data_IF_639599785555
#
_entry.id   IF_639599785555
#
_cell.length_a   1.000
_cell.length_b   1.000
_cell.length_c   1.000
_cell.angle_alpha   90.00
_cell.angle_beta   90.00
_cell.angle_gamma   90.00
#
_symmetry.space_group_name_H-M   'P 1'
#
loop_
_entity.id
_entity.type
_entity.pdbx_description
1 polymer ?
#
# COMPACT_ATOMS: atom_id res chain seq x y z
N UNK A 1 -5.30 -0.77 -35.10
CA UNK A 1 -6.60 -1.28 -34.33
C UNK A 1 -6.38 -3.10 -33.55
N UNK A 2 -6.60 -3.20 -32.36
CA UNK A 2 -5.87 -4.65 -32.14
C UNK A 2 -6.96 -5.53 -32.56
N UNK A 3 -6.62 -6.76 -32.52
CA UNK A 3 -7.45 -8.04 -33.36
C UNK A 3 -8.29 -8.48 -32.25
N UNK A 4 -7.86 -8.41 -30.94
CA UNK A 4 -8.69 -8.43 -29.64
C UNK A 4 -10.22 -7.80 -29.56
N UNK A 5 -11.09 -8.46 -29.24
CA UNK A 5 -12.29 -8.11 -28.91
C UNK A 5 -12.76 -8.90 -27.48
N UNK A 6 -12.86 -7.73 -26.33
CA UNK A 6 -13.38 -8.18 -24.79
C UNK A 6 -14.95 -8.66 -25.53
N UNK A 7 -15.26 -9.38 -24.36
CA UNK A 7 -16.87 -9.81 -24.02
C UNK A 7 -17.45 -8.56 -24.19
N UNK A 8 -18.43 -8.40 -23.95
CA UNK A 8 -19.32 -7.18 -24.55
C UNK A 8 -20.68 -7.33 -23.24
N UNK A 9 -21.09 -8.38 -23.36
CA UNK A 9 -22.32 -8.67 -22.28
C UNK A 9 -22.18 -8.72 -21.05
N UNK A 10 -22.98 -8.02 -20.40
CA UNK A 10 -22.23 -7.38 -19.13
C UNK A 10 -22.51 -8.52 -17.91
N UNK A 11 -23.88 -9.92 -18.32
CA UNK A 11 -24.38 -10.86 -16.95
C UNK A 11 -22.81 -12.07 -17.94
N UNK A 12 -22.80 -12.34 -18.51
CA UNK A 12 -21.36 -12.94 -19.06
C UNK A 12 -20.00 -12.44 -18.29
N UNK A 13 -19.90 -11.38 -18.30
CA UNK A 13 -18.74 -10.48 -17.61
C UNK A 13 -18.61 -10.93 -16.27
N UNK A 14 -20.08 -10.35 -15.60
CA UNK A 14 -20.33 -10.88 -14.09
C UNK A 14 -19.97 -12.35 -13.79
N UNK A 15 -20.57 -13.28 -14.62
CA UNK A 15 -20.36 -14.63 -14.42
C UNK A 15 -18.67 -15.14 -14.74
N UNK A 16 -18.41 -14.48 -15.39
CA UNK A 16 -16.80 -14.95 -16.12
C UNK A 16 -16.02 -14.45 -14.64
N UNK A 17 -15.89 -13.00 -14.29
CA UNK A 17 -15.37 -12.51 -13.02
C UNK A 17 -15.78 -13.39 -12.14
N UNK A 18 -16.98 -13.29 -11.51
CA UNK A 18 -17.09 -14.11 -10.35
C UNK A 18 -16.20 -15.98 -10.90
N UNK A 19 -16.13 -16.46 -11.45
CA UNK A 19 -15.80 -17.49 -11.96
C UNK A 19 -13.94 -17.46 -12.30
N UNK A 20 -13.28 -16.01 -12.42
CA UNK A 20 -12.19 -15.77 -12.42
C UNK A 20 -11.55 -15.70 -10.44
N UNK A 21 -12.85 -14.65 -9.95
CA UNK A 21 -12.19 -14.57 -8.79
C UNK A 21 -12.51 -16.10 -7.87
N UNK A 22 -13.39 -16.73 -8.39
CA UNK A 22 -12.79 -18.19 -7.75
C UNK A 22 -12.15 -19.38 -7.51
N UNK A 23 -11.44 -19.43 -8.87
CA UNK A 23 -10.29 -20.08 -9.41
C UNK A 23 -8.98 -19.51 -8.79
N UNK A 24 -9.65 -18.04 -8.50
CA UNK A 24 -8.20 -17.76 -7.86
C UNK A 24 -8.06 -17.65 -5.97
N UNK A 25 -9.02 -17.67 -5.89
CA UNK A 25 -8.62 -18.31 -4.37
C UNK A 25 -8.96 -20.16 -3.82
N UNK A 26 -9.17 -20.97 -5.28
CA UNK A 26 -8.29 -21.88 -4.75
C UNK A 26 -7.14 -22.19 -5.19
N UNK A 27 -6.24 -21.71 -5.72
CA UNK A 27 -4.95 -21.33 -6.10
C UNK A 27 -3.78 -21.19 -4.66
N UNK A 28 -2.90 -22.36 -4.46
CA UNK A 28 -2.35 -22.34 -3.33
C UNK A 28 -1.01 -21.45 -3.52
N UNK A 29 -0.47 -21.42 -4.61
CA UNK A 29 0.62 -20.81 -4.96
C UNK A 29 0.18 -19.63 -4.98
N UNK A 30 0.90 -18.54 -3.85
CA UNK A 30 1.37 -17.66 -4.11
C UNK A 30 1.55 -16.57 -5.40
N UNK A 31 2.57 -17.16 -6.17
CA UNK A 31 2.74 -16.48 -7.19
C UNK A 31 2.06 -16.72 -8.90
N UNK A 32 1.71 -18.24 -8.54
CA UNK A 32 0.68 -18.51 -9.40
C UNK A 32 -0.77 -17.84 -9.44
N UNK A 33 -1.28 -17.41 -8.17
CA UNK A 33 -2.26 -17.10 -7.92
C UNK A 33 -2.65 -15.45 -8.49
N UNK A 34 -0.99 -14.73 -8.27
CA UNK A 34 -0.91 -13.33 -8.84
C UNK A 34 -0.46 -13.30 -10.01
N UNK A 35 -0.12 -14.57 -10.69
CA UNK A 35 0.22 -14.52 -12.33
C UNK A 35 -1.08 -14.52 -13.32
N UNK A 36 -1.67 -15.31 -12.39
CA UNK A 36 -3.38 -16.09 -12.44
C UNK A 36 -4.07 -14.22 -13.03
N UNK A 37 -4.22 -13.99 -11.53
CA UNK A 37 -5.30 -12.78 -11.50
C UNK A 37 -4.57 -11.88 -12.78
N UNK A 38 -2.89 -11.68 -12.89
CA UNK A 38 -2.06 -9.87 -13.43
C UNK A 38 -2.34 -10.82 -15.48
N UNK A 39 -3.23 -12.15 -15.27
CA UNK A 39 -3.18 -12.41 -16.88
C UNK A 39 -4.77 -12.29 -17.18
N UNK A 40 -5.81 -12.96 -16.76
CA UNK A 40 -7.05 -12.99 -16.49
C UNK A 40 -8.02 -12.65 -16.65
N UNK A 41 -7.63 -11.06 -15.23
CA UNK A 41 -8.39 -9.94 -14.99
C UNK A 41 -8.63 -8.71 -16.22
N UNK A 42 -7.02 -8.38 -16.61
CA UNK A 42 -7.66 -7.86 -17.82
C UNK A 42 -8.09 -7.98 -19.01
N UNK A 43 -7.59 -9.70 -19.37
CA UNK A 43 -8.66 -10.45 -20.52
C UNK A 43 -9.65 -9.70 -20.50
N UNK A 44 -10.35 -10.57 -19.14
CA UNK A 44 -11.73 -10.09 -19.31
C UNK A 44 -12.20 -9.05 -19.32
N UNK A 45 -11.53 -7.67 -19.24
CA UNK A 45 -11.70 -6.61 -18.77
C UNK A 45 -13.30 -6.40 -18.27
N UNK A 46 -13.89 -6.64 -16.96
CA UNK A 46 -14.71 -6.68 -16.19
C UNK A 46 -15.09 -4.89 -15.69
N UNK A 47 -13.94 -4.08 -15.73
CA UNK A 47 -14.36 -2.62 -15.79
C UNK A 47 -14.35 -1.57 -16.60
N UNK A 48 -14.74 -0.27 -16.70
CA UNK A 48 -14.76 0.11 -17.95
C UNK A 48 -13.45 1.31 -18.25
N UNK A 49 -12.88 1.11 -17.39
CA UNK A 49 -11.26 2.04 -17.27
C UNK A 49 -10.68 0.73 -16.38
N UNK A 50 -9.24 0.87 -16.22
CA UNK A 50 -8.51 0.84 -15.15
C UNK A 50 -8.26 -0.41 -15.00
N UNK A 51 -8.71 -1.35 -15.51
CA UNK A 51 -8.24 -3.07 -15.32
C UNK A 51 -6.81 -3.59 -15.43
N UNK A 52 -5.98 -2.94 -16.78
CA UNK A 52 -4.44 -2.92 -16.19
C UNK A 52 -4.06 -3.26 -14.73
N UNK A 53 -4.51 -1.42 -14.21
CA UNK A 53 -3.56 -1.12 -12.87
C UNK A 53 -4.68 -2.26 -11.65
N UNK A 54 -6.02 -2.30 -11.92
CA UNK A 54 -6.65 -3.21 -10.96
C UNK A 54 -5.47 -4.48 -10.97
N UNK A 55 -5.49 -4.83 -12.16
CA UNK A 55 -4.62 -6.39 -11.82
C UNK A 55 -3.20 -6.53 -11.54
N UNK A 56 -2.34 -5.39 -11.33
CA UNK A 56 -1.06 -5.04 -10.81
C UNK A 56 -1.12 -4.80 -9.27
N UNK A 57 -2.64 -4.37 -8.80
CA UNK A 57 -2.70 -4.08 -7.74
C UNK A 57 -2.98 -5.43 -7.32
N UNK A 58 -4.29 -6.30 -7.19
CA UNK A 58 -4.62 -7.37 -7.14
C UNK A 58 -3.71 -8.49 -7.08
N UNK A 59 -2.42 -8.50 -7.71
CA UNK A 59 -1.47 -9.26 -7.78
C UNK A 59 -0.92 -9.64 -6.75
N UNK A 60 -0.41 -8.37 -6.05
CA UNK A 60 -0.20 -7.84 -4.51
C UNK A 60 -0.76 -8.34 -3.61
N UNK A 61 -2.14 -8.62 -3.49
CA UNK A 61 -2.69 -9.15 -2.27
C UNK A 61 -2.05 -10.58 -1.92
N UNK A 62 -1.96 -11.57 -2.96
CA UNK A 62 -1.65 -12.55 -2.33
C UNK A 62 -0.28 -12.94 -1.65
N UNK A 63 0.97 -12.15 -2.44
CA UNK A 63 2.10 -11.45 -2.10
C UNK A 63 1.94 -11.22 -0.41
N UNK A 64 1.48 -10.03 -0.06
CA UNK A 64 0.94 -9.33 1.18
C UNK A 64 0.50 -10.59 2.19
N UNK A 65 -0.75 -11.39 1.70
CA UNK A 65 -0.90 -12.18 2.77
C UNK A 65 -0.23 -13.15 3.42
N UNK A 66 0.94 -14.10 2.51
CA UNK A 66 2.32 -14.70 2.86
C UNK A 66 3.32 -13.70 2.92
N UNK A 67 3.15 -12.38 3.47
CA UNK A 67 4.15 -12.08 3.84
C UNK A 67 5.51 -12.16 2.89
N UNK A 68 5.25 -11.83 1.64
CA UNK A 68 6.23 -11.62 0.18
C UNK A 68 6.54 -10.27 0.04
N UNK A 69 7.42 -10.23 -0.83
CA UNK A 69 7.87 -8.42 -1.18
C UNK A 69 6.65 -8.37 -1.88
N UNK A 70 6.18 -7.19 -2.10
CA UNK A 70 5.06 -6.98 -3.10
C UNK A 70 5.59 -6.62 -4.14
N UNK A 71 5.17 -7.01 -5.46
CA UNK A 71 5.43 -6.65 -6.84
C UNK A 71 5.38 -4.85 -7.00
N UNK A 72 6.12 -4.91 -7.82
CA UNK A 72 6.39 -3.83 -7.90
C UNK A 72 7.01 -3.82 -9.83
N UNK A 73 6.04 -2.60 -10.70
CA UNK A 73 6.44 -2.42 -11.88
C UNK A 73 7.22 -1.38 -12.49
N UNK A 74 8.14 -1.12 -10.99
CA UNK A 74 8.86 -0.38 -11.55
C UNK A 74 10.37 -0.57 -12.41
N UNK A 75 10.93 0.19 -13.31
CA UNK A 75 11.77 -0.19 -14.24
C UNK A 75 11.51 -1.24 -14.98
N UNK A 76 10.12 -1.88 -14.70
CA UNK A 76 9.78 -2.86 -15.61
C UNK A 76 9.69 -2.12 -17.51
N UNK A 77 9.97 -2.74 -18.30
CA UNK A 77 10.23 -1.87 -20.08
C UNK A 77 8.94 -1.99 -20.32
N UNK A 78 8.66 -0.95 -20.38
CA UNK A 78 6.93 -1.04 -20.98
C UNK A 78 6.70 -1.60 -21.80
N UNK A 79 8.04 -1.68 -23.30
CA UNK A 79 7.67 -2.37 -24.59
C UNK A 79 7.08 -4.33 -24.00
N UNK A 80 8.29 -4.36 -23.25
CA UNK A 80 7.80 -6.07 -22.85
C UNK A 80 6.55 -6.19 -22.05
N UNK A 81 6.22 -5.12 -21.04
CA UNK A 81 4.94 -5.84 -20.59
C UNK A 81 3.39 -5.36 -21.48
N UNK A 82 3.91 -4.83 -22.27
CA UNK A 82 2.77 -4.26 -23.88
C UNK A 82 2.77 -5.71 -24.74
N UNK A 83 4.15 -6.24 -25.01
CA UNK A 83 3.97 -6.98 -26.22
C UNK A 83 3.77 -8.45 -25.41
N UNK A 84 3.66 -8.43 -23.77
CA UNK A 84 3.52 -9.86 -22.88
C UNK A 84 1.98 -9.80 -23.10
N UNK A 85 1.08 -8.71 -22.36
CA UNK A 85 -0.01 -8.80 -22.85
C UNK A 85 -0.46 -8.82 -23.78
N UNK A 86 0.15 -8.29 -25.10
CA UNK A 86 -0.36 -8.19 -26.55
C UNK A 86 -0.65 -10.08 -27.03
N UNK A 87 0.57 -10.63 -26.25
CA UNK A 87 0.91 -12.16 -26.64
C UNK A 87 -0.88 -12.83 -25.82
N UNK A 88 -1.03 -12.71 -24.77
CA UNK A 88 -2.21 -12.92 -23.98
C UNK A 88 -3.66 -12.79 -24.86
N UNK A 89 -3.88 -11.64 -25.37
CA UNK A 89 -4.84 -11.17 -25.76
C UNK A 89 -5.29 -11.73 -27.13
N UNK A 90 -3.81 -12.01 -27.95
CA UNK A 90 -4.38 -11.96 -29.66
C UNK A 90 -3.27 -13.71 -30.05
N UNK A 91 -2.92 -14.38 -29.16
CA UNK A 91 -2.19 -15.33 -29.24
C UNK A 91 -2.36 -16.29 -28.59
N UNK A 92 -3.36 -15.70 -27.38
CA UNK A 92 -3.18 -17.12 -26.50
C UNK A 92 -1.68 -17.71 -25.77
N UNK A 93 -0.45 -16.90 -25.74
CA UNK A 93 0.63 -16.91 -25.30
C UNK A 93 1.03 -16.49 -24.37
N UNK A 94 0.87 -16.99 -22.99
CA UNK A 94 1.46 -16.45 -21.79
C UNK A 94 2.81 -15.81 -21.43
N UNK A 95 3.93 -17.08 -21.93
CA UNK A 95 5.28 -17.17 -21.51
C UNK A 95 6.12 -15.92 -21.88
N UNK A 96 5.46 -15.15 -22.37
CA UNK A 96 6.55 -13.34 -22.29
C UNK A 96 5.88 -12.49 -21.45
N UNK A 97 4.69 -12.67 -20.84
CA UNK A 97 4.08 -11.98 -19.82
C UNK A 97 4.49 -12.50 -18.03
N UNK A 98 4.85 -14.18 -18.27
CA UNK A 98 5.32 -14.47 -17.36
C UNK A 98 6.71 -14.59 -16.74
N UNK A 99 7.77 -14.19 -17.94
CA UNK A 99 8.87 -14.12 -18.04
C UNK A 99 9.51 -12.50 -17.37
N UNK A 100 8.37 -11.65 -17.66
CA UNK A 100 8.24 -10.10 -17.21
C UNK A 100 7.56 -10.34 -16.11
N UNK A 101 6.78 -10.68 -15.28
CA UNK A 101 6.57 -11.54 -14.15
C UNK A 101 7.66 -11.57 -13.42
N UNK A 102 8.13 -12.75 -13.43
CA UNK A 102 9.44 -13.39 -12.53
C UNK A 102 10.57 -11.93 -12.49
N UNK A 103 10.70 -11.15 -13.42
CA UNK A 103 11.90 -10.44 -13.54
C UNK A 103 11.16 -9.44 -12.90
N UNK A 104 10.34 -8.91 -13.23
CA UNK A 104 10.22 -7.56 -12.16
C UNK A 104 9.55 -7.86 -10.66
N UNK A 105 9.56 -9.10 -10.41
CA UNK A 105 9.47 -9.55 -8.84
C UNK A 105 10.89 -9.91 -8.51
N UNK A 106 11.65 -10.33 -9.07
CA UNK A 106 13.63 -10.17 -8.73
C UNK A 106 13.69 -9.15 -8.88
N UNK A 107 13.38 -7.87 -9.25
CA UNK A 107 13.85 -6.64 -9.21
C UNK A 107 12.95 -5.88 -8.29
N UNK A 108 11.71 -6.04 -7.81
CA UNK A 108 11.29 -6.14 -6.42
C UNK A 108 11.84 -6.45 -5.55
N UNK A 109 12.16 -7.56 -5.44
CA UNK A 109 12.61 -8.22 -4.38
C UNK A 109 14.01 -7.36 -4.04
N UNK A 110 15.68 -7.21 -4.71
CA UNK A 110 16.26 -6.73 -4.61
C UNK A 110 16.47 -5.36 -4.23
N UNK A 111 14.90 -4.65 -4.78
CA UNK A 111 14.91 -3.15 -4.30
C UNK A 111 14.36 -2.74 -2.51
N UNK A 112 13.45 -3.90 -2.72
CA UNK A 112 12.88 -4.32 -1.35
C UNK A 112 14.07 -4.57 -0.02
N UNK A 113 15.00 -5.33 -0.52
CA UNK A 113 16.11 -5.52 0.62
C UNK A 113 16.86 -4.61 0.06
N UNK A 114 17.50 -3.86 -0.17
CA UNK A 114 17.66 -1.97 -0.57
C UNK A 114 17.55 -1.39 0.57
N UNK A 115 15.90 -1.08 0.17
CA UNK A 115 15.05 -0.51 0.59
C UNK A 115 15.00 -0.53 2.80
N UNK A 116 14.81 -1.60 2.91
CA UNK A 116 14.93 -2.60 4.32
C UNK A 116 16.39 -2.62 4.88
N UNK A 117 17.39 -2.41 4.61
CA UNK A 117 18.85 -2.21 4.68
C UNK A 117 18.80 -0.60 4.82
N UNK A 118 18.19 0.17 4.54
CA UNK A 118 18.10 1.74 5.28
C UNK A 118 17.01 2.00 5.78
N UNK A 119 15.62 0.92 6.03
CA UNK A 119 14.99 1.19 6.81
C UNK A 119 15.34 0.33 7.99
N UNK A 120 16.23 0.57 8.91
CA UNK A 120 16.26 0.24 9.92
C UNK A 120 15.32 -0.76 10.51
N UNK A 121 15.56 -1.53 11.68
CA UNK A 121 14.36 -2.28 12.11
C UNK A 121 13.53 -1.57 13.18
N UNK A 122 11.79 -1.84 12.83
CA UNK A 122 10.91 -1.22 13.31
C UNK A 122 10.98 -0.83 14.83
N UNK A 123 11.25 0.22 15.44
CA UNK A 123 10.97 0.95 17.17
C UNK A 123 10.32 0.14 17.39
N UNK A 124 10.52 -0.88 18.66
CA UNK A 124 9.38 -1.65 19.12
C UNK A 124 8.43 -0.97 20.01
N UNK A 125 9.24 0.03 20.71
CA UNK A 125 8.52 1.16 21.27
C UNK A 125 7.43 1.83 20.52
N UNK A 126 7.85 1.91 19.10
CA UNK A 126 7.03 3.04 18.54
C UNK A 126 6.24 2.14 18.44
N UNK A 127 6.50 0.42 18.02
CA UNK A 127 4.91 -0.17 17.61
C UNK A 127 4.11 -1.20 18.83
N UNK A 128 4.62 -0.80 20.16
CA UNK A 128 3.96 -0.91 21.21
C UNK A 128 2.63 -0.14 21.76
N UNK A 129 3.04 1.38 21.52
CA UNK A 129 2.40 2.50 21.46
C UNK A 129 2.06 3.04 20.15
N UNK A 130 1.80 2.53 19.34
CA UNK A 130 1.39 3.12 17.84
C UNK A 130 0.07 3.46 17.86
N UNK A 131 -1.10 2.91 18.55
CA UNK A 131 -2.12 3.55 18.48
C UNK A 131 -2.45 4.92 19.30
N UNK A 132 -1.66 4.87 20.20
CA UNK A 132 -1.64 5.86 21.63
C UNK A 132 -0.89 7.36 20.84
N UNK A 133 0.26 6.76 20.14
CA UNK A 133 1.14 7.81 19.49
C UNK A 133 -0.01 8.43 18.58
N UNK A 134 -0.26 7.65 17.98
CA UNK A 134 -1.34 8.12 17.09
C UNK A 134 -2.51 9.08 17.49
N UNK A 135 -3.11 8.34 18.18
CA UNK A 135 -3.78 9.45 19.02
C UNK A 135 -3.43 10.86 19.50
N UNK A 136 -2.45 10.75 20.42
CA UNK A 136 -1.89 12.02 20.87
C UNK A 136 -1.61 12.84 19.47
N UNK A 137 -0.63 13.29 18.56
CA UNK A 137 -0.18 13.41 17.58
C UNK A 137 -1.97 13.78 16.95
N UNK A 138 -2.83 13.50 16.52
CA UNK A 138 -3.86 13.52 16.10
C UNK A 138 -4.90 14.47 16.53
N UNK A 139 -4.83 14.12 17.78
CA UNK A 139 -5.39 15.27 19.00
C UNK A 139 -4.83 16.53 19.05
N UNK A 140 -3.53 16.60 19.24
CA UNK A 140 -3.00 17.96 19.07
C UNK A 140 -2.93 18.76 17.37
N UNK A 141 -2.82 17.84 16.61
CA UNK A 141 -3.28 18.56 15.16
C UNK A 141 -4.81 19.19 14.96
N UNK A 142 -6.29 18.64 15.55
CA UNK A 142 -6.75 18.79 15.35
C UNK A 142 -7.62 19.63 16.49
N UNK A 143 -7.25 20.22 17.55
CA UNK A 143 -7.75 20.93 18.55
C UNK A 143 -6.37 22.10 18.15
N UNK A 144 -5.63 22.24 17.46
CA UNK A 144 -4.87 23.83 17.09
C UNK A 144 -3.83 23.70 18.01
N UNK A 145 -3.32 22.74 18.88
CA UNK A 145 -2.74 23.47 19.88
C UNK A 145 -1.49 23.97 19.39
N UNK A 146 -0.43 24.98 20.06
CA UNK A 146 0.66 25.33 19.70
C UNK A 146 1.54 24.27 20.71
N UNK A 147 2.78 24.79 20.04
CA UNK A 147 3.88 23.71 21.38
C UNK A 147 3.73 23.67 22.98
N UNK A 148 3.39 25.11 23.43
CA UNK A 148 3.48 25.09 24.74
C UNK A 148 2.16 23.70 25.24
N UNK A 149 1.02 24.75 24.80
CA UNK A 149 -0.48 24.03 24.96
C UNK A 149 -0.20 22.30 24.62
N UNK A 150 0.54 22.23 23.48
CA UNK A 150 0.89 20.78 23.29
C UNK A 150 1.73 19.87 24.11
N UNK A 151 2.77 20.61 24.65
CA UNK A 151 3.66 20.09 25.92
C UNK A 151 2.98 19.43 26.88
N UNK A 152 2.43 20.73 27.55
CA UNK A 152 1.51 20.56 28.87
C UNK A 152 0.53 19.30 28.80
N UNK A 153 -0.32 19.77 27.76
CA UNK A 153 -1.38 18.56 27.27
C UNK A 153 -0.84 16.80 26.84
N UNK A 154 0.31 16.74 26.14
CA UNK A 154 0.81 15.47 26.64
C UNK A 154 1.35 14.77 27.60
N UNK A 155 1.97 15.72 28.41
CA UNK A 155 2.56 15.68 30.02
C UNK A 155 1.22 14.96 30.94
N UNK A 156 0.62 15.83 30.71
CA UNK A 156 -0.66 15.68 31.26
C UNK A 156 -1.64 14.29 30.91
N UNK A 157 -1.88 13.71 29.80
CA UNK A 157 -2.19 12.96 29.44
C UNK A 157 -1.46 11.52 29.72
N UNK A 158 -0.20 11.35 28.95
CA UNK A 158 0.92 10.28 28.96
C UNK A 158 0.59 10.37 30.29
N UNK A 159 1.07 10.64 31.37
CA UNK A 159 0.66 10.08 32.94
C UNK A 159 -0.49 9.96 33.65
N UNK A 160 -1.76 9.90 32.41
CA UNK A 160 -2.64 9.02 32.96
C UNK A 160 -2.69 7.66 31.84
N UNK A 161 -2.14 7.51 30.89
CA UNK A 161 -2.27 6.49 30.04
C UNK A 161 -1.12 5.42 29.89
N UNK A 162 -0.44 5.93 29.86
CA UNK A 162 1.47 5.34 30.07
C UNK A 162 2.00 5.42 31.24
N UNK A 163 2.63 3.75 31.59
CA UNK A 163 3.10 3.37 32.34
C UNK A 163 4.04 4.35 32.73
N UNK A 164 4.46 4.51 34.08
CA UNK A 164 5.34 5.88 34.52
C UNK A 164 6.48 5.59 33.82
N UNK A 165 7.38 4.07 33.80
CA UNK A 165 8.48 3.95 33.47
C UNK A 165 8.78 4.21 31.56
N UNK A 166 8.03 4.22 31.26
CA UNK A 166 7.53 4.32 29.81
C UNK A 166 7.13 5.51 29.30
N UNK A 167 6.91 6.50 30.06
CA UNK A 167 6.24 7.99 30.05
C UNK A 167 6.95 8.81 29.29
N UNK A 168 8.24 9.07 30.05
CA UNK A 168 9.32 9.91 29.60
C UNK A 168 9.79 9.75 28.26
N UNK A 169 9.92 8.56 27.37
CA UNK A 169 10.33 8.08 26.42
C UNK A 169 8.74 8.25 25.36
N UNK A 170 7.56 8.08 25.71
CA UNK A 170 6.31 8.44 25.13
C UNK A 170 6.72 9.82 24.79
N UNK A 171 6.73 10.57 26.13
CA UNK A 171 6.54 11.80 25.20
C UNK A 171 7.38 12.41 24.23
N UNK A 172 8.55 12.00 24.49
CA UNK A 172 9.63 12.16 23.30
C UNK A 172 9.18 12.09 22.30
N UNK A 173 9.00 10.48 21.87
CA UNK A 173 8.72 10.07 20.45
C UNK A 173 6.99 10.91 20.28
N UNK A 174 6.39 11.18 20.62
CA UNK A 174 5.61 12.25 20.65
C UNK A 174 5.84 13.00 19.29
N UNK A 175 6.70 14.16 20.68
CA UNK A 175 7.19 15.61 20.23
C UNK A 175 7.89 15.72 18.91
N UNK A 176 8.81 14.47 18.60
CA UNK A 176 9.60 13.96 17.82
C UNK A 176 8.50 13.94 16.23
N UNK A 177 7.67 13.42 16.76
CA UNK A 177 6.55 12.86 15.50
C UNK A 177 5.87 13.94 15.34
N UNK A 178 5.14 14.91 16.33
CA UNK A 178 4.88 16.02 15.55
C UNK A 178 6.18 17.26 15.09
N UNK A 179 7.28 17.12 14.98
CA UNK A 179 8.14 17.75 14.39
C UNK A 179 8.79 17.67 13.39
N UNK A 180 8.17 16.11 13.00
CA UNK A 180 8.62 15.31 11.79
C UNK A 180 7.29 15.58 10.98
N UNK A 181 6.31 16.19 11.67
CA UNK A 181 4.81 16.23 10.50
C UNK A 181 4.85 17.14 9.09
N UNK A 182 4.60 16.12 8.03
CA UNK A 182 4.38 17.42 6.87
C UNK A 182 3.37 16.41 5.97
N UNK A 183 3.38 17.28 4.56
CA UNK A 183 2.37 16.75 3.83
C UNK A 183 2.41 15.61 3.34
N UNK A 184 3.70 14.96 3.57
CA UNK A 184 3.67 13.56 2.88
C UNK A 184 3.28 12.47 3.73
N UNK A 185 3.12 12.66 5.39
CA UNK A 185 3.60 11.65 6.30
C UNK A 185 1.80 11.74 7.27
N UNK A 186 0.86 13.34 7.04
CA UNK A 186 0.28 13.62 8.49
C UNK A 186 -0.92 12.10 7.98
N UNK A 187 -1.05 11.54 6.78
CA UNK A 187 -2.24 10.89 6.13
C UNK A 187 -1.83 9.54 7.50
N UNK A 188 -0.90 9.15 7.91
CA UNK A 188 -0.47 8.22 8.65
C UNK A 188 -1.73 7.93 10.19
N UNK A 189 -1.47 9.81 10.47
CA UNK A 189 -2.22 10.57 12.14
C UNK A 189 -3.48 10.29 11.72
N UNK A 190 -4.55 9.97 10.39
CA UNK A 190 -5.93 10.12 10.00
C UNK A 190 -6.08 11.34 10.00
N UNK A 191 -5.10 12.48 9.92
CA UNK A 191 -5.86 13.96 9.98
C UNK A 191 -5.60 14.56 8.05
N UNK A 192 -7.17 15.06 7.60
CA UNK A 192 -7.45 15.93 6.69
C UNK A 192 -6.68 16.94 6.22
N UNK A 193 -6.37 16.90 4.96
CA UNK A 193 -5.17 17.87 4.62
C UNK A 193 -5.58 19.52 5.59
N UNK A 194 -7.03 19.99 5.41
CA UNK A 194 -7.47 21.16 6.03
C UNK A 194 -7.22 20.91 7.76
N UNK A 195 -7.14 19.97 8.39
CA UNK A 195 -6.81 19.97 9.82
C UNK A 195 -5.27 20.38 9.90
N UNK A 196 -4.63 19.72 9.20
CA UNK A 196 -3.26 20.25 9.35
C UNK A 196 -2.13 21.52 8.75
N UNK A 197 -2.95 21.79 7.70
CA UNK A 197 -3.05 23.21 7.20
C UNK A 197 -3.45 24.47 8.43
N UNK A 198 -4.41 24.08 9.18
CA UNK A 198 -4.68 24.85 10.17
C UNK A 198 -3.74 24.94 11.26
N UNK A 199 -3.48 24.27 11.76
CA UNK A 199 -2.58 23.93 13.06
C UNK A 199 -1.04 24.00 12.69
N UNK A 200 -0.97 23.79 11.44
CA UNK A 200 0.58 24.23 10.85
C UNK A 200 0.82 25.45 10.77
N UNK A 201 -0.51 26.75 10.78
CA UNK A 201 -0.44 28.17 11.08
C UNK A 201 0.24 28.84 12.43
N UNK A 202 -0.44 27.26 13.28
CA UNK A 202 -0.24 28.35 15.11
C UNK A 202 0.71 27.28 15.22
N UNK A 203 1.11 26.31 14.75
CA UNK A 203 2.62 25.38 15.22
C UNK A 203 3.90 26.25 15.19
N UNK A 204 4.42 27.35 16.28
CA UNK A 204 5.24 28.03 16.08
C UNK A 204 6.27 27.42 17.76
#
# INVERSE_FOLDING_TARGET
GTVYHPLEVPQLIDECFRQILATASEIDDPFEQAFFVMVHLPYLQPFEDVNKRVSRLAANVPMIRQNFCPLSFVDVPGRAYIDGTLAVYELNRIELLRDVFVWAYQRSCARYSAIRQSLGDPDPFKLKYRLQIKEFVSAVVRDCMDKQVAAVWIAAKAAKEIPAYDCNRFIEVVETELSCLHDGNFVRYHLRPPEFKNWRQSWR
#
